data_IF_938004843899
#
_entry.id   IF_938004843899
#
_cell.length_a   1.000
_cell.length_b   1.000
_cell.length_c   1.000
_cell.angle_alpha   90.00
_cell.angle_beta   90.00
_cell.angle_gamma   90.00
#
_symmetry.space_group_name_H-M   'P 1'
#
loop_
_entity.id
_entity.type
_entity.pdbx_description
1 polymer ?
#
# COMPACT_ATOMS: atom_id res chain seq x y z
N UNK A 1 -8.89 -13.32 5.08
CA UNK A 1 -8.47 -11.87 3.75
C UNK A 1 -8.96 -11.47 3.17
N UNK A 2 -10.47 -11.17 3.64
CA UNK A 2 -11.26 -10.61 2.42
C UNK A 2 -12.01 -9.45 2.62
N UNK A 3 -11.35 -9.12 1.23
CA UNK A 3 -11.63 -7.47 1.44
C UNK A 3 -12.59 -7.19 1.32
N UNK A 4 -14.03 -7.65 -0.15
CA UNK A 4 -15.27 -7.21 -0.02
C UNK A 4 -16.15 -8.79 0.28
N UNK A 5 -17.07 -8.52 0.76
CA UNK A 5 -18.00 -10.23 0.99
C UNK A 5 -18.39 -10.99 -0.02
N UNK A 6 -18.32 -10.57 -0.79
CA UNK A 6 -18.50 -11.32 -2.84
C UNK A 6 -16.89 -11.97 -2.56
N UNK A 7 -15.83 -11.87 -2.17
CA UNK A 7 -15.07 -12.29 -2.32
C UNK A 7 -15.16 -14.19 -1.85
N UNK A 8 -15.65 -14.31 -0.67
CA UNK A 8 -15.21 -15.16 0.41
C UNK A 8 -15.47 -16.45 0.18
N UNK A 9 -16.75 -16.84 -0.89
CA UNK A 9 -17.10 -17.70 -1.54
C UNK A 9 -15.80 -18.29 -2.44
N UNK A 10 -14.77 -17.39 -3.45
CA UNK A 10 -14.14 -17.94 -4.10
C UNK A 10 -13.37 -18.33 -3.37
N UNK A 11 -12.27 -17.36 -1.99
CA UNK A 11 -11.46 -17.51 -1.39
C UNK A 11 -11.22 -19.08 -0.48
N UNK A 12 -12.86 -19.15 -0.31
CA UNK A 12 -13.31 -20.51 0.65
C UNK A 12 -13.08 -21.47 -0.19
N UNK A 13 -13.75 -21.72 -1.00
CA UNK A 13 -13.86 -22.79 -2.20
C UNK A 13 -13.05 -23.49 -3.38
N UNK A 14 -13.55 -21.79 -4.26
CA UNK A 14 -13.00 -22.07 -5.69
C UNK A 14 -11.25 -22.02 -5.69
N UNK A 15 -10.65 -20.66 -5.00
CA UNK A 15 -9.26 -21.01 -4.80
C UNK A 15 -8.58 -22.21 -4.77
N UNK A 16 -8.37 -22.68 -3.22
CA UNK A 16 -8.15 -23.90 -3.00
C UNK A 16 -8.17 -24.72 -3.75
N UNK A 17 -9.29 -25.29 -4.94
CA UNK A 17 -9.59 -26.72 -6.11
C UNK A 17 -8.56 -26.01 -6.98
N UNK A 18 -8.82 -24.52 -7.54
CA UNK A 18 -7.61 -23.89 -8.62
C UNK A 18 -6.39 -24.14 -8.29
N UNK A 19 -5.98 -23.79 -6.64
CA UNK A 19 -4.36 -24.21 -6.24
C UNK A 19 -3.94 -25.59 -6.41
N UNK A 20 -4.77 -26.41 -6.91
CA UNK A 20 -4.17 -28.22 -7.05
C UNK A 20 -3.86 -28.46 -8.21
N UNK A 21 -4.57 -26.96 -9.12
CA UNK A 21 -4.35 -26.82 -10.66
C UNK A 21 -2.44 -26.59 -11.17
N UNK A 22 -2.30 -25.29 -9.87
CA UNK A 22 -1.48 -24.25 -10.12
C UNK A 22 -0.32 -23.80 -9.29
N UNK A 23 0.79 -24.33 -9.61
CA UNK A 23 1.93 -24.95 -8.30
C UNK A 23 2.45 -23.52 -7.65
N UNK A 24 2.47 -22.56 -8.17
CA UNK A 24 2.74 -20.73 -7.35
C UNK A 24 1.42 -20.93 -6.58
N UNK A 25 0.26 -20.83 -6.86
CA UNK A 25 -1.01 -20.28 -5.74
C UNK A 25 -1.00 -21.38 -4.94
N UNK A 26 -0.57 -22.60 -4.82
CA UNK A 26 -1.03 -23.58 -3.97
C UNK A 26 0.59 -23.19 -3.16
N UNK A 27 1.67 -23.06 -3.13
CA UNK A 27 2.61 -22.52 -2.51
C UNK A 27 2.33 -21.39 -2.07
N UNK A 28 2.28 -20.17 -2.44
CA UNK A 28 1.57 -19.14 -2.14
C UNK A 28 0.11 -19.20 -0.69
N UNK A 29 -0.61 -19.99 -1.09
CA UNK A 29 -1.56 -20.55 0.37
C UNK A 29 -1.00 -21.38 1.38
N UNK A 30 -0.02 -22.33 1.27
CA UNK A 30 0.79 -22.68 2.05
C UNK A 30 1.82 -21.74 2.86
N UNK A 31 2.14 -20.90 1.72
CA UNK A 31 2.97 -19.86 2.91
C UNK A 31 2.25 -18.61 3.61
N UNK A 32 1.05 -18.41 3.34
CA UNK A 32 0.49 -17.55 4.39
C UNK A 32 -0.27 -18.38 5.16
N UNK A 33 -0.56 -19.39 4.89
CA UNK A 33 -1.00 -20.25 6.00
C UNK A 33 0.03 -20.77 7.23
N UNK A 34 1.45 -21.15 6.57
CA UNK A 34 2.47 -21.27 7.70
C UNK A 34 2.70 -20.33 8.35
N UNK A 35 2.44 -18.93 7.55
CA UNK A 35 2.86 -17.80 8.66
C UNK A 35 1.36 -17.10 9.22
N UNK A 36 0.68 -17.73 9.25
CA UNK A 36 -0.72 -17.23 10.15
C UNK A 36 -0.25 -18.22 11.22
N UNK A 37 -0.04 -19.64 11.01
CA UNK A 37 0.77 -20.50 12.64
C UNK A 37 1.61 -19.90 13.11
N UNK A 38 2.60 -19.03 12.57
CA UNK A 38 3.40 -18.77 12.79
C UNK A 38 3.24 -17.56 13.56
N UNK A 39 2.79 -16.74 13.36
CA UNK A 39 1.81 -15.55 14.30
C UNK A 39 0.71 -15.97 15.45
N UNK A 40 -0.03 -17.28 15.16
CA UNK A 40 -0.75 -17.31 16.49
C UNK A 40 0.11 -17.68 17.66
N UNK A 41 -0.94 -16.86 18.72
CA UNK A 41 -0.35 -17.32 20.19
C UNK A 41 -0.02 -18.40 20.60
N UNK A 42 -0.87 -19.78 19.89
CA UNK A 42 -0.66 -20.76 20.93
C UNK A 42 0.12 -21.32 20.13
N UNK A 43 1.31 -20.95 19.02
CA UNK A 43 2.49 -22.03 18.23
C UNK A 43 3.53 -21.88 19.37
N UNK A 44 4.11 -22.81 19.89
CA UNK A 44 5.61 -22.72 20.44
C UNK A 44 6.56 -22.71 19.62
N UNK A 45 6.39 -23.02 17.52
CA UNK A 45 7.73 -23.22 17.22
C UNK A 45 7.25 -21.66 16.40
N UNK A 46 6.91 -20.88 16.55
CA UNK A 46 6.91 -20.06 15.67
C UNK A 46 8.13 -20.03 14.15
N UNK A 47 8.99 -19.95 14.93
CA UNK A 47 10.62 -19.72 14.24
C UNK A 47 10.15 -20.99 12.96
N UNK A 48 9.94 -22.45 13.44
CA UNK A 48 9.66 -23.54 12.18
C UNK A 48 8.80 -22.91 10.99
N UNK A 49 7.47 -22.43 11.51
CA UNK A 49 6.89 -22.07 10.99
C UNK A 49 7.10 -21.12 9.54
N UNK A 50 7.71 -20.00 9.93
CA UNK A 50 8.29 -18.90 9.66
C UNK A 50 9.06 -19.32 8.32
N UNK A 51 10.01 -20.72 8.88
CA UNK A 51 10.72 -21.19 7.69
C UNK A 51 10.55 -21.87 6.79
N UNK A 52 8.97 -22.74 7.38
CA UNK A 52 8.17 -23.39 6.23
C UNK A 52 7.61 -22.14 5.52
N UNK A 53 7.02 -20.86 5.79
CA UNK A 53 6.43 -20.38 5.15
C UNK A 53 6.99 -19.11 4.00
N UNK A 54 8.51 -19.08 4.52
CA UNK A 54 9.49 -18.69 3.55
C UNK A 54 10.14 -19.66 2.39
N UNK A 55 10.16 -20.76 2.85
CA UNK A 55 10.53 -21.93 1.95
C UNK A 55 9.13 -21.98 0.53
N UNK A 56 8.19 -22.47 1.10
CA UNK A 56 6.82 -21.92 0.07
C UNK A 56 6.55 -20.73 -0.54
N UNK A 57 6.87 -19.34 -0.31
CA UNK A 57 6.98 -18.70 -0.86
C UNK A 57 7.54 -18.33 -1.85
N UNK A 58 9.09 -18.86 -1.11
CA UNK A 58 10.42 -18.47 -2.54
C UNK A 58 10.15 -19.45 -3.31
N UNK A 59 9.36 -20.48 -3.25
CA UNK A 59 9.37 -21.48 -4.48
C UNK A 59 8.42 -21.30 -5.00
N UNK A 60 6.67 -20.96 -4.67
CA UNK A 60 5.69 -20.24 -5.13
C UNK A 60 6.44 -18.67 -6.38
N UNK A 61 7.39 -18.11 -5.58
CA UNK A 61 8.04 -16.72 -6.48
C UNK A 61 8.66 -17.09 -7.59
N UNK A 62 9.27 -18.37 -7.42
CA UNK A 62 10.10 -18.88 -8.34
C UNK A 62 9.30 -18.86 -9.86
N UNK A 63 8.21 -19.91 -9.18
CA UNK A 63 6.93 -20.36 -10.40
C UNK A 63 6.65 -19.19 -10.87
N UNK A 64 6.09 -18.41 -10.07
CA UNK A 64 5.23 -16.96 -10.44
C UNK A 64 5.66 -16.28 -11.37
N UNK A 65 7.39 -16.30 -10.87
CA UNK A 65 8.16 -15.18 -11.98
C UNK A 65 8.80 -15.39 -13.56
N UNK A 66 8.72 -17.02 -13.62
CA UNK A 66 9.06 -17.91 -14.62
C UNK A 66 7.37 -17.57 -15.10
N UNK A 67 6.40 -17.22 -15.09
CA UNK A 67 5.30 -16.90 -15.76
C UNK A 67 4.68 -15.28 -15.99
N UNK A 68 5.74 -14.93 -15.75
CA UNK A 68 5.49 -13.13 -16.07
C UNK A 68 6.12 -13.32 -17.51
N UNK A 69 7.09 -13.53 -18.00
CA UNK A 69 6.83 -13.66 -19.46
C UNK A 69 6.54 -13.84 -20.17
N UNK A 70 4.94 -14.73 -20.03
CA UNK A 70 3.94 -14.97 -21.03
C UNK A 70 2.90 -15.68 -19.85
N UNK A 71 2.22 -14.88 -19.41
CA UNK A 71 1.03 -15.08 -18.70
C UNK A 71 0.10 -15.77 -19.26
N UNK A 72 -0.50 -16.92 -19.21
CA UNK A 72 -1.68 -17.57 -19.70
C UNK A 72 -2.90 -16.65 -19.59
N UNK A 73 -3.95 -16.69 -20.29
CA UNK A 73 -5.10 -15.54 -20.55
C UNK A 73 -5.85 -16.00 -18.97
N UNK A 74 -5.94 -17.29 -19.44
CA UNK A 74 -6.78 -17.99 -17.64
C UNK A 74 -6.45 -17.59 -16.05
N UNK A 75 -4.82 -17.47 -16.35
CA UNK A 75 -4.31 -17.20 -14.97
C UNK A 75 -4.11 -15.82 -14.10
N UNK A 76 -4.22 -14.63 -15.37
CA UNK A 76 -3.95 -13.09 -14.39
C UNK A 76 -4.66 -13.06 -13.69
N UNK A 77 -6.23 -13.31 -12.91
CA UNK A 77 -6.68 -13.33 -11.68
C UNK A 77 -5.88 -14.43 -10.29
N UNK A 78 -5.23 -15.70 -10.79
CA UNK A 78 -4.74 -15.93 -9.67
C UNK A 78 -2.96 -15.48 -9.68
N UNK A 79 -2.18 -14.63 -10.47
CA UNK A 79 -0.99 -14.41 -10.50
C UNK A 79 -1.11 -13.04 -9.84
N UNK A 80 -2.36 -11.61 -10.06
CA UNK A 80 -3.07 -10.79 -9.02
C UNK A 80 -3.13 -11.37 -7.10
N UNK A 81 -4.12 -12.77 -7.25
CA UNK A 81 -4.30 -13.17 -5.91
C UNK A 81 -2.72 -13.59 -5.47
N UNK A 82 -2.04 -14.30 -5.74
CA UNK A 82 -0.70 -14.49 -5.52
C UNK A 82 0.52 -13.25 -5.24
N UNK A 83 0.42 -12.32 -5.63
CA UNK A 83 0.84 -10.67 -5.77
C UNK A 83 0.43 -10.11 -4.58
N UNK A 84 -0.90 -10.21 -4.02
CA UNK A 84 -1.23 -9.93 -2.55
C UNK A 84 -0.92 -10.99 -1.78
N UNK A 85 -0.99 -11.53 -1.86
CA UNK A 85 -0.14 -12.86 -1.03
C UNK A 85 1.05 -12.72 -0.62
N UNK A 86 2.24 -12.24 -1.33
CA UNK A 86 3.23 -11.78 -1.14
C UNK A 86 3.67 -10.31 -0.40
N UNK A 87 2.31 -9.77 -0.63
CA UNK A 87 2.25 -8.38 0.35
C UNK A 87 2.17 -8.71 1.79
N UNK A 88 1.06 -9.64 2.05
CA UNK A 88 0.82 -10.46 3.41
C UNK A 88 1.98 -11.06 3.79
N UNK A 89 3.31 -11.56 3.18
CA UNK A 89 4.55 -12.62 3.48
C UNK A 89 5.63 -11.07 3.80
N UNK A 90 5.40 -10.04 3.10
CA UNK A 90 6.03 -8.81 3.61
C UNK A 90 5.94 -8.29 4.69
N UNK A 91 4.85 -7.85 5.21
CA UNK A 91 3.93 -7.58 6.54
C UNK A 91 4.32 -8.27 7.46
N UNK A 92 3.49 -9.76 7.25
CA UNK A 92 3.62 -10.65 8.09
C UNK A 92 4.83 -11.33 9.23
N UNK A 93 6.10 -11.24 8.14
CA UNK A 93 7.40 -12.04 8.87
C UNK A 93 7.61 -10.73 9.71
N UNK A 94 8.50 -11.59 10.90
CA UNK A 94 9.27 -10.89 11.38
C UNK A 94 10.61 -10.65 11.34
N UNK A 95 10.92 -9.15 11.19
CA UNK A 95 12.35 -8.54 11.05
C UNK A 95 13.31 -9.21 11.95
N UNK A 96 14.57 -9.60 11.88
CA UNK A 96 15.24 -10.62 12.57
C UNK A 96 15.67 -9.46 13.76
N UNK A 97 15.73 -10.11 14.69
CA UNK A 97 16.01 -9.19 16.40
C UNK A 97 17.16 -8.93 16.37
N UNK A 98 17.61 -7.36 16.17
CA UNK A 98 18.60 -7.00 16.45
C UNK A 98 19.82 -6.32 16.58
N UNK A 99 20.12 -7.89 16.02
CA UNK A 99 21.92 -8.41 16.23
C UNK A 99 22.46 -8.16 15.26
N UNK A 100 21.69 -8.44 13.78
CA UNK A 100 22.46 -8.56 12.72
C UNK A 100 22.43 -7.16 11.65
N UNK A 101 23.85 -6.70 10.93
CA UNK A 101 23.73 -5.59 10.14
C UNK A 101 22.64 -5.31 8.82
N UNK A 102 21.74 -7.13 8.62
CA UNK A 102 21.31 -7.52 7.85
C UNK A 102 19.39 -6.85 7.92
N UNK A 103 19.15 -6.56 9.36
CA UNK A 103 18.22 -5.64 9.47
C UNK A 103 17.09 -4.83 8.66
N UNK A 104 16.05 -5.48 8.18
CA UNK A 104 15.38 -4.82 7.12
C UNK A 104 14.71 -3.50 7.71
N UNK A 105 14.95 -2.53 7.86
CA UNK A 105 14.01 -1.04 8.74
C UNK A 105 12.89 -1.37 8.35
N UNK A 106 11.84 -0.88 8.81
CA UNK A 106 10.29 -0.58 8.64
C UNK A 106 10.10 0.18 7.78
N UNK A 107 10.73 0.99 6.98
CA UNK A 107 10.59 2.33 5.50
C UNK A 107 10.87 1.60 4.66
N UNK A 108 11.63 0.71 5.11
CA UNK A 108 13.06 -0.36 3.95
C UNK A 108 11.74 -1.44 3.53
N UNK A 109 11.22 -1.81 4.92
CA UNK A 109 9.78 -3.03 4.35
C UNK A 109 8.56 -2.12 3.30
N UNK A 110 8.09 -1.17 4.08
CA UNK A 110 7.31 -0.45 3.31
C UNK A 110 8.06 0.06 1.92
N UNK A 111 8.99 0.44 1.53
CA UNK A 111 9.77 0.58 -0.10
C UNK A 111 9.35 -0.89 -0.79
N UNK A 112 9.83 -1.87 -0.13
CA UNK A 112 9.66 -3.30 -0.71
C UNK A 112 8.08 -3.47 -1.52
N UNK A 113 7.31 -3.28 -0.58
CA UNK A 113 5.36 -3.30 0.08
C UNK A 113 5.75 -2.51 -1.77
N UNK A 114 5.54 -0.83 -1.45
CA UNK A 114 5.67 -0.52 -2.86
C UNK A 114 5.78 -0.96 -4.41
N UNK A 115 7.27 -1.58 -4.67
CA UNK A 115 7.66 -1.83 -5.08
C UNK A 115 6.73 -3.39 -5.84
N UNK A 116 6.72 -4.07 -4.73
CA UNK A 116 5.38 -5.11 -5.22
C UNK A 116 4.35 -4.81 -5.72
N UNK A 117 3.87 -3.68 -5.16
CA UNK A 117 2.20 -3.14 -5.79
C UNK A 117 2.59 -2.48 -6.99
N UNK A 118 3.80 -2.21 -7.34
CA UNK A 118 3.73 -1.58 -8.71
C UNK A 118 4.16 -2.35 -9.91
N UNK A 119 4.72 -3.65 -9.22
CA UNK A 119 4.79 -4.77 -10.05
C UNK A 119 3.21 -5.38 -10.30
N UNK A 120 2.34 -5.57 -9.18
CA UNK A 120 1.02 -6.17 -9.25
C UNK A 120 0.12 -5.30 -10.31
N UNK A 121 0.50 -3.65 -10.67
CA UNK A 121 -0.26 -3.10 -11.16
C UNK A 121 0.25 -3.40 -13.09
N UNK A 122 1.06 -3.85 -12.82
CA UNK A 122 1.59 -4.49 -14.41
C UNK A 122 0.90 -5.66 -14.96
N UNK A 123 0.42 -6.57 -14.37
CA UNK A 123 -0.41 -7.46 -14.20
C UNK A 123 -2.10 -7.35 -14.18
N UNK A 124 -2.78 -5.73 -13.71
CA UNK A 124 -3.43 -5.43 -13.91
C UNK A 124 -4.15 -4.83 -15.42
N UNK A 125 -3.16 -4.30 -15.63
CA UNK A 125 -2.80 -3.62 -16.98
C UNK A 125 -2.82 -4.45 -17.97
N UNK A 126 -1.81 -5.76 -18.24
CA UNK A 126 -1.71 -6.28 -19.21
C UNK A 126 -2.75 -7.03 -19.35
N UNK A 127 -3.54 -7.53 -18.16
CA UNK A 127 -5.11 -8.80 -18.50
C UNK A 127 -6.21 -7.98 -17.81
N UNK A 128 -6.44 -6.92 -17.57
CA UNK A 128 -7.52 -6.19 -17.51
C UNK A 128 -8.83 -6.58 -17.94
N UNK A 129 -9.16 -7.11 -19.01
CA UNK A 129 -9.98 -7.26 -19.82
C UNK A 129 -10.13 -8.91 -19.31
N UNK A 130 -9.38 -9.63 -18.84
CA UNK A 130 -9.38 -11.11 -18.55
C UNK A 130 -9.30 -11.27 -16.83
N UNK A 131 -9.10 -10.38 -16.18
CA UNK A 131 -8.97 -9.89 -14.86
C UNK A 131 -11.11 -9.63 -14.33
N UNK A 132 -11.33 -8.53 -15.10
CA UNK A 132 -12.88 -8.20 -15.14
C UNK A 132 -13.87 -9.15 -15.39
N UNK A 133 -13.16 -9.84 -16.35
CA UNK A 133 -14.22 -11.19 -16.89
C UNK A 133 -13.88 -12.79 -15.86
N UNK A 134 -12.91 -12.72 -14.83
CA UNK A 134 -12.44 -13.85 -14.02
C UNK A 134 -13.68 -14.16 -13.20
N UNK A 135 -13.44 -15.44 -12.86
CA UNK A 135 -14.65 -16.01 -11.88
C UNK A 135 -13.70 -15.44 -10.58
N UNK A 136 -13.04 -14.48 -10.36
CA UNK A 136 -12.71 -13.78 -8.64
C UNK A 136 -13.56 -12.87 -9.40
N UNK A 137 -13.78 -11.82 -7.76
CA UNK A 137 -14.94 -11.06 -7.98
C UNK A 137 -14.17 -9.31 -8.35
N UNK A 138 -13.27 -9.40 -9.20
CA UNK A 138 -12.08 -8.55 -9.34
C UNK A 138 -13.00 -7.07 -9.99
N UNK A 139 -13.80 -7.50 -10.51
CA UNK A 139 -14.59 -6.67 -10.93
C UNK A 139 -15.69 -5.44 -9.83
N UNK A 140 -16.47 -6.79 -9.02
CA UNK A 140 -17.06 -5.94 -7.70
C UNK A 140 -15.85 -5.13 -6.93
N UNK A 141 -14.85 -5.88 -7.06
CA UNK A 141 -13.82 -5.51 -5.59
C UNK A 141 -13.09 -3.90 -6.37
N UNK A 142 -12.70 -3.82 -7.90
CA UNK A 142 -12.60 -2.46 -8.58
C UNK A 142 -14.05 -1.85 -8.89
N UNK A 143 -15.19 -1.83 -9.00
CA UNK A 143 -16.44 -0.94 -9.46
C UNK A 143 -16.59 -0.77 -7.96
N UNK A 144 -16.61 -1.13 -6.95
CA UNK A 144 -16.82 -0.04 -5.31
C UNK A 144 -15.72 1.31 -5.65
N UNK A 145 -14.56 1.77 -6.81
CA UNK A 145 -13.88 2.93 -6.58
C UNK A 145 -13.55 2.73 -7.74
N UNK A 146 -13.24 1.82 -9.02
CA UNK A 146 -12.71 2.26 -10.15
C UNK A 146 -13.47 1.68 -10.93
N UNK A 147 -13.35 2.66 -12.26
CA UNK A 147 -14.58 2.08 -13.25
C UNK A 147 -13.55 1.75 -14.56
N UNK A 148 -12.28 2.50 -14.77
CA UNK A 148 -11.77 3.18 -15.72
C UNK A 148 -9.71 2.51 -15.39
N UNK A 149 -9.28 1.95 -16.16
CA UNK A 149 -7.39 2.09 -15.81
C UNK A 149 -6.81 3.40 -16.43
N UNK A 150 -7.59 4.28 -16.45
CA UNK A 150 -7.13 5.74 -16.56
C UNK A 150 -6.84 6.55 -15.07
N UNK A 151 -7.46 6.00 -14.21
CA UNK A 151 -6.48 6.54 -12.86
C UNK A 151 -5.20 5.86 -12.83
N UNK A 152 -4.72 4.88 -13.48
CA UNK A 152 -3.33 4.57 -13.03
C UNK A 152 -2.12 5.32 -14.45
N UNK A 153 -3.08 5.22 -15.20
CA UNK A 153 -2.20 6.39 -16.04
C UNK A 153 -1.97 7.44 -15.38
N UNK A 154 -0.26 7.81 -15.82
CA UNK A 154 0.86 8.54 -15.08
C UNK A 154 0.35 10.06 -15.73
N UNK A 155 -0.91 10.53 -16.12
CA UNK A 155 -1.16 11.73 -16.48
C UNK A 155 -2.80 11.92 -15.74
N UNK A 156 -3.22 10.73 -15.28
CA UNK A 156 -4.24 11.24 -14.21
C UNK A 156 -5.14 12.74 -13.96
N UNK A 157 -5.81 13.61 -14.09
CA UNK A 157 -5.75 14.92 -13.60
C UNK A 157 -5.97 14.85 -11.63
N UNK A 158 -5.95 15.85 -11.21
CA UNK A 158 -5.68 15.45 -9.77
C UNK A 158 -6.58 16.35 -9.36
N UNK A 159 -7.60 16.44 -10.33
CA UNK A 159 -9.17 17.14 -9.90
C UNK A 159 -10.44 16.36 -9.66
N UNK A 160 -10.62 16.54 -8.04
CA UNK A 160 -11.70 15.96 -7.76
C UNK A 160 -13.13 15.88 -8.73
N UNK A 161 -13.11 17.12 -9.57
CA UNK A 161 -14.21 16.77 -10.11
C UNK A 161 -14.29 15.86 -11.62
N UNK A 162 -13.20 16.07 -11.73
CA UNK A 162 -12.88 15.41 -13.38
C UNK A 162 -12.38 13.89 -13.36
N UNK A 163 -12.61 13.55 -12.05
CA UNK A 163 -11.99 12.09 -11.61
C UNK A 163 -13.32 11.06 -12.06
N UNK A 164 -13.06 9.96 -12.71
CA UNK A 164 -14.18 9.13 -13.23
C UNK A 164 -14.33 7.96 -11.74
N UNK A 165 -14.44 8.71 -10.72
CA UNK A 165 -14.53 7.80 -9.47
C UNK A 165 -15.75 7.65 -8.73
N UNK A 166 -15.95 7.22 -7.43
CA UNK A 166 -16.77 6.85 -5.78
C UNK A 166 -15.71 7.10 -5.42
N UNK A 167 -15.73 8.55 -5.12
CA UNK A 167 -14.78 9.34 -4.04
C UNK A 167 -15.84 8.82 -2.29
N UNK A 168 -14.77 8.23 -1.79
CA UNK A 168 -15.21 8.38 -0.28
C UNK A 168 -15.68 9.59 0.23
N UNK A 169 -16.88 9.62 0.62
CA UNK A 169 -17.27 11.19 1.58
C UNK A 169 -16.20 11.21 2.97
N UNK A 170 -15.25 12.37 2.60
CA UNK A 170 -14.44 12.98 3.33
C UNK A 170 -15.67 13.58 4.63
N UNK A 171 -16.70 14.13 4.09
CA UNK A 171 -17.33 14.26 4.87
C UNK A 171 -17.40 13.39 6.50
N UNK A 172 -17.53 12.02 6.24
CA UNK A 172 -17.27 11.12 7.38
C UNK A 172 -16.08 11.23 8.32
N UNK A 173 -15.24 11.65 7.99
CA UNK A 173 -14.21 11.64 8.42
C UNK A 173 -14.87 12.64 10.09
N UNK A 174 -14.17 12.67 10.87
CA UNK A 174 -14.12 13.31 12.68
C UNK A 174 -13.70 14.39 12.04
N UNK A 175 -13.02 15.65 13.11
CA UNK A 175 -12.90 17.04 12.80
C UNK A 175 -11.23 16.66 13.15
N UNK A 176 -10.71 15.38 13.88
CA UNK A 176 -9.19 15.77 14.36
C UNK A 176 -8.59 15.11 13.29
N UNK A 177 -9.26 13.80 13.00
CA UNK A 177 -8.43 13.27 11.29
C UNK A 177 -8.59 14.36 10.09
N UNK A 178 -9.84 15.13 9.91
CA UNK A 178 -10.02 16.31 8.53
C UNK A 178 -8.27 17.60 9.31
N UNK A 179 -8.33 17.82 10.23
CA UNK A 179 -7.12 18.80 10.93
C UNK A 179 -5.94 17.99 10.81
N UNK A 180 -5.38 16.51 11.06
CA UNK A 180 -4.59 15.89 10.74
C UNK A 180 -3.69 16.48 8.91
N UNK A 181 -5.47 15.67 8.43
CA UNK A 181 -5.05 15.80 7.05
C UNK A 181 -5.12 17.43 6.54
N UNK A 182 -5.58 17.48 6.42
CA UNK A 182 -5.07 19.11 6.55
C UNK A 182 -3.56 19.92 6.76
N UNK A 183 -3.15 19.62 7.93
CA UNK A 183 -1.76 19.39 8.20
C UNK A 183 -0.73 19.63 6.89
N UNK A 184 -1.17 18.26 6.37
CA UNK A 184 -0.19 17.40 5.01
C UNK A 184 -0.46 18.45 3.84
N UNK A 185 -1.75 19.15 3.60
CA UNK A 185 -1.43 19.80 2.36
C UNK A 185 -0.93 21.34 3.02
N UNK A 186 -1.16 21.82 4.03
CA UNK A 186 0.07 22.80 4.64
C UNK A 186 1.12 22.64 4.10
N UNK A 187 1.53 21.72 4.95
CA UNK A 187 3.17 21.47 4.88
C UNK A 187 3.75 21.37 3.41
N UNK A 188 3.07 20.68 2.42
CA UNK A 188 3.28 20.63 0.98
C UNK A 188 3.36 21.96 0.53
N UNK A 189 2.06 23.26 0.68
CA UNK A 189 2.06 24.18 0.21
C UNK A 189 3.45 25.00 0.63
N UNK A 190 3.42 25.34 1.99
CA UNK A 190 4.47 26.32 2.36
C UNK A 190 5.97 25.43 1.77
N UNK A 191 6.41 24.14 1.38
CA UNK A 191 7.60 23.86 0.86
C UNK A 191 7.75 23.87 -0.16
N UNK A 192 6.76 23.57 -0.94
CA UNK A 192 6.78 23.73 -2.56
C UNK A 192 5.72 24.20 -3.02
N UNK A 193 4.55 24.62 -2.64
CA UNK A 193 3.55 25.53 -3.65
C UNK A 193 4.41 27.06 -3.74
N UNK A 194 5.40 27.29 -3.99
CA UNK A 194 5.70 28.81 -4.56
C UNK A 194 6.42 28.92 -5.69
N UNK A 195 6.93 27.39 -6.15
CA UNK A 195 7.08 27.30 -7.72
C UNK A 195 6.48 27.58 -8.92
N UNK A 196 5.21 27.16 -9.05
CA UNK A 196 3.92 27.28 -9.83
C UNK A 196 3.75 28.44 -10.67
N UNK A 197 4.01 30.10 -10.10
CA UNK A 197 3.14 31.46 -10.24
C UNK A 197 4.25 31.83 -10.99
N UNK A 198 5.33 31.28 -11.78
CA UNK A 198 6.64 31.71 -12.92
C UNK A 198 6.11 31.28 -14.35
N UNK A 199 5.58 30.10 -14.31
CA UNK A 199 5.78 29.19 -15.56
C UNK A 199 4.28 29.26 -16.65
N UNK A 200 3.43 30.24 -16.43
CA UNK A 200 2.74 30.42 -17.41
C UNK A 200 3.08 30.90 -18.61
N UNK A 201 3.70 30.06 -19.21
CA UNK A 201 4.34 30.53 -20.63
C UNK A 201 5.46 29.33 -21.51
N UNK A 202 4.32 28.01 -21.83
CA UNK A 202 4.89 27.19 -22.44
C UNK A 202 4.11 26.12 -23.13
N UNK A 203 3.19 26.11 -24.16
CA UNK A 203 2.63 25.22 -24.69
C UNK A 203 3.95 24.20 -25.06
N UNK A 204 3.58 22.60 -24.47
CA UNK A 204 4.21 21.51 -25.27
C UNK A 204 3.70 20.29 -24.58
N UNK A 205 3.07 19.98 -25.64
CA UNK A 205 1.81 18.63 -25.45
C UNK A 205 3.39 17.42 -25.53
N UNK A 206 3.93 17.15 -24.65
CA UNK A 206 5.29 16.03 -24.10
C UNK A 206 4.99 16.00 -23.13
N UNK A 207 4.29 14.52 -22.33
CA UNK A 207 5.33 14.16 -20.78
C UNK A 207 5.61 15.13 -19.73
N UNK A 208 5.28 16.06 -19.27
CA UNK A 208 5.68 17.06 -18.68
C UNK A 208 5.55 16.20 -17.40
N UNK A 209 6.90 16.23 -16.67
CA UNK A 209 7.13 15.64 -14.89
C UNK A 209 6.58 16.18 -14.52
N UNK A 210 5.66 15.98 -13.46
CA UNK A 210 4.80 16.04 -12.06
C UNK A 210 5.92 16.94 -11.50
N UNK A 211 5.63 18.25 -11.00
CA UNK A 211 6.23 19.33 -9.90
C UNK A 211 6.59 18.37 -8.41
N UNK A 212 6.86 18.71 -8.01
CA UNK A 212 7.17 18.21 -6.75
C UNK A 212 6.21 17.81 -5.67
N UNK A 213 5.51 19.43 -5.41
CA UNK A 213 3.69 19.95 -5.08
C UNK A 213 2.95 19.02 -5.76
N UNK A 214 2.90 18.69 -7.09
CA UNK A 214 2.01 17.77 -7.54
C UNK A 214 2.13 16.55 -7.30
N UNK A 215 3.18 15.81 -7.20
CA UNK A 215 3.41 14.30 -6.74
C UNK A 215 2.92 14.19 -5.40
N UNK A 216 3.22 15.24 -4.67
CA UNK A 216 2.76 15.38 -2.75
C UNK A 216 1.34 15.23 -2.56
N UNK A 217 0.55 16.16 -3.70
CA UNK A 217 -0.63 16.62 -3.22
C UNK A 217 -1.20 15.52 -3.85
N UNK A 218 -0.73 14.70 -5.27
CA UNK A 218 -1.97 13.62 -5.45
C UNK A 218 -1.10 12.39 -4.34
N UNK A 219 -0.01 12.09 -3.49
CA UNK A 219 -0.05 10.89 -2.46
C UNK A 219 -1.32 11.56 -1.45
N UNK A 220 -1.23 12.69 -0.83
CA UNK A 220 -2.16 13.49 0.27
C UNK A 220 -3.57 13.00 -0.50
N UNK A 221 -3.93 13.18 -1.61
CA UNK A 221 -5.31 13.31 -1.97
C UNK A 221 -5.77 11.15 -1.95
N UNK A 222 -5.04 10.74 -2.05
CA UNK A 222 -4.93 9.39 -2.17
C UNK A 222 -4.98 8.49 -0.66
N UNK A 223 -4.10 8.82 0.29
CA UNK A 223 -4.04 9.32 1.83
C UNK A 223 -5.38 9.78 2.08
N UNK A 224 -6.29 10.74 1.90
CA UNK A 224 -7.41 10.94 2.47
C UNK A 224 -8.22 9.89 2.22
N UNK A 225 -8.40 9.79 0.68
CA UNK A 225 -9.20 8.53 0.79
C UNK A 225 -9.06 7.27 1.09
N UNK A 226 -7.95 6.82 1.74
CA UNK A 226 -7.90 6.06 2.28
C UNK A 226 -8.70 6.04 3.58
N UNK A 227 -8.09 6.75 4.32
CA UNK A 227 -8.78 7.19 5.61
C UNK A 227 -10.85 7.18 5.49
N UNK A 228 -10.82 7.67 4.61
CA UNK A 228 -12.80 7.87 4.69
C UNK A 228 -12.72 6.82 4.32
N UNK A 229 -12.38 5.70 3.69
CA UNK A 229 -12.78 4.53 3.04
C UNK A 229 -13.34 3.68 3.80
N UNK A 230 -14.52 2.91 3.66
CA UNK A 230 -15.37 2.16 4.66
C UNK A 230 -15.79 0.59 3.88
N UNK A 231 -15.93 0.68 2.65
CA UNK A 231 -16.21 -0.54 1.60
C UNK A 231 -15.79 -1.78 1.47
N UNK A 232 -14.33 -1.16 1.34
CA UNK A 232 -13.43 -2.18 0.73
C UNK A 232 -12.22 -2.71 2.24
N UNK A 233 -12.39 -3.56 2.21
CA UNK A 233 -11.29 -3.95 3.89
C UNK A 233 -9.69 -4.25 3.05
N UNK A 234 -8.69 -3.43 3.36
CA UNK A 234 -7.66 -3.05 2.93
C UNK A 234 -7.11 -2.27 2.08
N UNK A 235 -7.84 -1.36 1.71
CA UNK A 235 -8.00 -0.79 0.70
C UNK A 235 -6.57 0.19 0.72
N UNK A 236 -6.29 0.43 2.12
CA UNK A 236 -5.31 1.25 2.40
C UNK A 236 -3.57 1.17 1.68
N UNK A 237 -4.04 -0.47 1.28
CA UNK A 237 -2.62 -1.20 0.67
C UNK A 237 -2.88 -0.78 -0.90
N UNK A 238 -3.71 -0.35 -1.50
CA UNK A 238 -3.93 0.41 -2.95
C UNK A 238 -2.95 1.73 -3.00
N UNK A 239 -2.63 2.66 -2.22
CA UNK A 239 -2.21 3.87 -1.91
C UNK A 239 -0.79 3.67 -2.96
N UNK A 240 0.34 2.48 -2.33
CA UNK A 240 1.79 2.32 -2.97
C UNK A 240 1.31 2.45 -4.75
N UNK A 241 -0.14 1.55 -5.46
CA UNK A 241 -0.72 1.70 -6.90
C UNK A 241 -0.99 3.46 -7.32
N UNK A 242 -1.34 3.74 -6.46
CA UNK A 242 -2.59 5.05 -6.66
C UNK A 242 -1.29 6.52 -6.36
N UNK A 243 -0.34 6.43 -5.55
CA UNK A 243 0.69 7.55 -5.08
C UNK A 243 1.57 7.59 -6.33
N UNK A 244 1.76 6.59 -7.08
CA UNK A 244 2.53 6.97 -8.41
C UNK A 244 3.89 6.50 -7.65
N UNK A 245 5.11 6.14 -9.25
CA UNK A 245 6.09 5.75 -9.01
C UNK A 245 7.27 7.05 -8.34
N UNK A 246 7.01 8.07 -8.68
CA UNK A 246 7.72 9.55 -8.21
C UNK A 246 7.55 9.57 -7.01
N UNK A 247 6.38 9.30 -6.88
CA UNK A 247 6.14 9.31 -4.71
C UNK A 247 7.24 8.09 -3.94
N UNK A 248 6.89 7.12 -4.44
CA UNK A 248 7.80 6.19 -4.60
C UNK A 248 9.33 6.38 -4.54
N UNK A 249 9.72 7.11 -5.24
CA UNK A 249 11.14 7.49 -5.40
C UNK A 249 11.43 8.74 -4.51
N UNK A 250 10.51 9.43 -3.87
CA UNK A 250 11.25 10.51 -3.02
C UNK A 250 10.86 9.74 -1.91
N UNK A 251 10.25 8.66 -1.86
CA UNK A 251 10.37 7.68 -0.04
C UNK A 251 11.85 7.20 -0.10
N UNK A 252 12.08 6.60 -1.74
CA UNK A 252 13.57 5.91 -1.13
C UNK A 252 14.87 6.68 -0.93
N UNK A 253 14.41 7.86 -1.48
CA UNK A 253 15.36 9.46 -0.77
C UNK A 253 14.77 9.73 0.58
N UNK A 254 14.03 9.34 1.31
CA UNK A 254 14.01 9.93 2.28
C UNK A 254 13.47 11.07 2.49
N UNK A 255 13.36 11.72 1.38
CA UNK A 255 12.66 12.92 1.09
C UNK A 255 11.56 13.08 2.06
N UNK A 256 11.68 14.51 3.22
CA UNK A 256 10.93 14.90 4.27
C UNK A 256 9.70 14.87 4.05
N UNK A 257 9.16 15.59 3.38
CA UNK A 257 7.11 15.07 3.19
C UNK A 257 6.66 14.34 2.65
N UNK A 258 7.58 13.06 1.83
CA UNK A 258 7.20 12.07 1.55
C UNK A 258 7.35 10.67 2.82
N UNK A 259 7.90 11.26 3.53
CA UNK A 259 8.09 10.51 4.72
C UNK A 259 7.09 10.50 5.99
N UNK A 260 6.95 12.18 5.52
CA UNK A 260 5.51 12.81 6.40
C UNK A 260 4.34 12.43 6.08
N UNK A 261 3.95 11.74 4.65
CA UNK A 261 3.05 11.57 4.26
C UNK A 261 2.47 9.52 4.55
N UNK A 262 3.86 9.04 4.26
CA UNK A 262 4.05 7.80 4.93
C UNK A 262 3.32 7.26 6.70
N UNK A 263 4.52 8.70 7.01
CA UNK A 263 4.35 8.54 8.52
C UNK A 263 2.75 8.07 8.65
N UNK A 264 1.68 9.18 8.09
CA UNK A 264 0.39 9.43 8.29
C UNK A 264 -0.46 7.80 7.71
N UNK A 265 0.05 7.20 6.79
CA UNK A 265 -0.56 5.73 6.11
C UNK A 265 -0.07 4.96 7.04
N UNK A 266 0.53 5.09 7.75
CA UNK A 266 0.83 4.59 8.94
C UNK A 266 0.00 4.11 10.22
N UNK A 267 -0.84 5.10 10.32
CA UNK A 267 -1.77 5.35 11.20
C UNK A 267 -3.09 3.90 10.75
N UNK A 268 -3.08 3.66 9.35
CA UNK A 268 -4.51 3.06 8.98
C UNK A 268 -3.75 1.50 8.91
N UNK A 269 -2.36 1.43 8.47
CA UNK A 269 -1.87 0.14 9.09
C UNK A 269 -1.54 -0.15 10.39
N UNK A 270 -1.69 0.56 11.16
CA UNK A 270 -1.64 0.26 12.67
C UNK A 270 -3.26 -0.32 13.05
N UNK A 271 -3.83 0.88 12.40
CA UNK A 271 -5.31 0.26 12.72
C UNK A 271 -5.83 -1.40 11.90
N UNK A 272 -5.50 -1.22 11.03
CA UNK A 272 -5.44 -2.47 10.74
C UNK A 272 -5.05 -4.18 10.92
N UNK A 273 -3.81 -3.64 11.95
CA UNK A 273 -3.05 -4.39 12.61
C UNK A 273 -3.83 -4.81 13.86
N UNK A 274 -5.19 -4.40 14.47
CA UNK A 274 -6.33 -4.84 15.20
C UNK A 274 -6.88 -6.43 14.94
N UNK A 275 -7.27 -6.45 13.39
CA UNK A 275 -8.02 -7.33 12.87
C UNK A 275 -6.94 -8.12 12.21
N UNK A 276 -6.12 -7.96 10.93
CA UNK A 276 -5.18 -8.40 10.41
C UNK A 276 -3.73 -9.05 11.25
N UNK A 277 -3.45 -9.83 11.53
CA UNK A 277 -2.59 -10.60 12.00
C UNK A 277 -1.24 -10.37 11.35
N UNK A 278 -1.21 -9.72 9.86
CA UNK A 278 0.06 -9.72 9.03
C UNK A 278 -0.06 -8.40 9.45
N UNK A 279 -0.66 -7.13 9.63
CA UNK A 279 -0.07 -5.70 9.97
C UNK A 279 0.10 -5.46 11.55
N UNK A 280 0.21 -6.44 12.34
CA UNK A 280 -0.12 -6.34 13.80
C UNK A 280 1.38 -5.86 14.37
N UNK A 281 1.22 -4.60 14.82
CA UNK A 281 2.76 -3.73 15.01
C UNK A 281 3.50 -2.82 14.19
N UNK A 282 3.23 -3.65 12.86
CA UNK A 282 3.46 -2.88 11.62
C UNK A 282 3.64 -1.15 11.92
N UNK A 283 2.59 -1.24 11.26
CA UNK A 283 2.70 0.52 11.59
C UNK A 283 3.14 1.68 12.91
N UNK A 284 2.98 0.85 14.02
CA UNK A 284 3.43 1.59 14.77
C UNK A 284 4.73 1.51 14.99
N UNK A 285 5.71 0.45 14.44
CA UNK A 285 6.80 -0.02 14.22
C UNK A 285 7.47 1.12 13.42
N UNK A 286 6.76 1.55 12.15
CA UNK A 286 6.64 2.32 11.05
C UNK A 286 6.60 4.01 11.72
N UNK A 287 5.88 4.21 12.67
CA UNK A 287 5.77 5.68 13.38
C UNK A 287 7.00 6.20 13.80
N UNK A 288 7.25 4.92 14.59
CA UNK A 288 8.98 4.91 15.73
C UNK A 288 9.74 5.76 14.85
N UNK A 289 10.03 4.71 13.37
CA UNK A 289 11.14 5.05 12.97
C UNK A 289 11.09 6.13 12.34
N UNK A 290 10.09 6.03 11.32
CA UNK A 290 9.52 7.39 10.57
C UNK A 290 9.51 9.04 11.07
N UNK A 291 9.46 8.91 12.78
CA UNK A 291 8.97 10.18 13.26
C UNK A 291 10.46 10.44 13.84
N UNK A 292 11.66 9.49 14.19
CA UNK A 292 12.59 9.73 14.24
C UNK A 292 13.59 10.62 13.28
N UNK A 293 13.59 9.84 12.01
CA UNK A 293 14.16 10.51 10.98
C UNK A 293 13.91 12.00 10.94
N UNK A 294 12.09 11.78 11.05
CA UNK A 294 11.14 13.55 10.44
C UNK A 294 11.71 14.35 12.02
N UNK A 295 12.54 14.12 13.16
CA UNK A 295 12.66 14.87 13.93
C UNK A 295 14.13 15.65 13.62
N UNK A 296 14.86 15.47 12.87
CA UNK A 296 15.71 15.78 12.28
C UNK A 296 15.88 16.82 11.46
N UNK A 297 14.34 16.74 10.23
CA UNK A 297 13.83 17.73 9.51
C UNK A 297 13.67 18.88 9.79
N UNK A 298 13.50 19.45 8.74
CA UNK A 298 12.80 20.78 8.98
C UNK A 298 11.40 20.75 8.91
N UNK A 299 10.72 20.27 8.72
CA UNK A 299 9.47 19.56 9.30
C UNK A 299 9.32 19.71 10.87
N UNK A 300 9.67 19.25 11.89
CA UNK A 300 10.32 19.45 13.20
C UNK A 300 10.36 20.74 13.52
N UNK A 301 10.54 21.89 12.68
CA UNK A 301 10.49 23.46 12.82
C UNK A 301 9.24 23.81 12.46
N UNK A 302 8.27 23.08 11.82
CA UNK A 302 6.93 23.85 11.35
C UNK A 302 5.87 23.28 11.96
N UNK A 303 4.87 24.37 12.64
CA UNK A 303 4.17 24.07 13.76
C UNK A 303 2.85 22.33 13.24
N UNK A 304 2.78 22.97 11.38
CA UNK A 304 2.04 21.98 11.36
C UNK A 304 2.62 20.33 10.97
N UNK A 305 4.29 20.53 11.10
CA UNK A 305 4.97 19.30 10.86
C UNK A 305 4.83 18.88 12.28
N UNK A 306 5.10 19.48 13.15
CA UNK A 306 5.45 18.79 14.83
C UNK A 306 3.90 18.15 15.19
N UNK A 307 2.96 19.05 15.09
CA UNK A 307 1.44 18.86 15.64
C UNK A 307 1.26 17.39 14.80
N UNK A 308 1.51 17.37 13.34
CA UNK A 308 1.45 16.18 12.89
C UNK A 308 1.98 14.91 12.69
N UNK A 309 3.31 15.10 13.30
CA UNK A 309 4.08 13.91 13.92
C UNK A 309 3.48 13.42 15.32
N UNK A 310 2.88 14.60 16.37
CA UNK A 310 2.63 14.35 17.65
C UNK A 310 1.16 13.57 17.42
N UNK A 311 0.72 13.96 16.25
CA UNK A 311 -0.90 13.81 16.44
C UNK A 311 -0.92 11.89 15.58
N UNK A 312 0.46 11.68 15.01
CA UNK A 312 0.27 9.71 14.67
C UNK A 312 1.03 9.45 15.70
N UNK A 313 2.33 9.99 16.35
CA UNK A 313 2.44 9.20 17.45
C UNK A 313 1.61 8.92 18.38
N UNK A 314 0.38 10.03 18.61
CA UNK A 314 0.03 9.52 20.11
C UNK A 314 -1.35 8.53 19.47
N UNK A 315 -1.71 8.55 18.15
CA UNK A 315 -2.89 7.24 17.22
C UNK A 315 -2.36 6.70 17.45
N UNK A 316 -1.37 5.79 17.54
CA UNK A 316 -0.89 4.59 17.76
C UNK A 316 0.03 4.39 19.13
N UNK A 317 -0.45 4.93 20.11
CA UNK A 317 -0.07 4.66 21.56
C UNK A 317 1.64 5.26 22.11
N UNK A 318 1.91 5.98 21.30
CA UNK A 318 3.55 6.05 21.90
C UNK A 318 3.02 7.92 22.09
N UNK A 319 4.20 7.91 23.20
CA UNK A 319 4.45 9.36 23.58
C UNK A 319 4.55 10.32 22.45
N UNK A 320 4.21 11.60 22.60
CA UNK A 320 4.46 12.71 21.45
C UNK A 320 6.19 13.22 22.18
#
# INVERSE_FOLDING_TARGET
>A
MVGIPEEESYLSCVMPREALKHKFLLDGIFAVAALDIARSSEEPDATKYEHIALEYYNRGSATFRALLADIPPDTYHLMFIFATAAAVMVLGLPQGTGDSEDEMSAVGRIITLADLFSGALLIVYAGWDKLVDAPYPFREALSAKVDSLEILARNCPVEPDELPYRLASLDLLDDEIKMALARLDSVNNELHGSAQVAEEGHDTAEGVARSVHEIYRLAIFWLKENFAERAVKGYFLSFFSLAGQDFTAAMKKAEPVALFILLHWAVALDAAGRDQWWAKGVGRQLVVETSDILQSSQLALMPDGRDGIAWVRQRVGLPT
#
